data_IF_136154758664
#
_entry.id   IF_136154758664
#
_cell.length_a   1.000
_cell.length_b   1.000
_cell.length_c   1.000
_cell.angle_alpha   90.00
_cell.angle_beta   90.00
_cell.angle_gamma   90.00
#
_symmetry.space_group_name_H-M   'P 1'
#
loop_
_entity.id
_entity.type
_entity.pdbx_description
1 polymer ?
#
# COMPACT_ATOMS: atom_id res chain seq x y z
N UNK A 1 -35.60 -8.59 -10.32
CA UNK A 1 -33.91 -8.21 -10.15
C UNK A 1 -33.36 -7.20 -11.40
N UNK A 2 -33.41 -5.44 -10.86
CA UNK A 2 -33.18 -4.71 -12.08
C UNK A 2 -31.08 -4.29 -11.63
N UNK A 3 -30.76 -4.29 -12.88
CA UNK A 3 -29.29 -4.27 -13.09
C UNK A 3 -29.27 -2.34 -13.44
N UNK A 4 -28.27 -1.48 -12.50
CA UNK A 4 -27.52 -0.66 -13.20
C UNK A 4 -26.43 -0.59 -13.72
N UNK A 5 -25.99 0.01 -15.04
CA UNK A 5 -24.62 -0.29 -15.59
C UNK A 5 -24.04 1.22 -15.84
N UNK A 6 -23.17 1.33 -15.03
CA UNK A 6 -21.78 2.63 -15.17
C UNK A 6 -21.33 2.29 -16.09
N UNK A 7 -21.00 2.84 -17.68
CA UNK A 7 -20.35 2.09 -18.76
C UNK A 7 -18.55 2.82 -18.32
N UNK A 8 -17.75 2.10 -19.11
CA UNK A 8 -16.03 2.62 -18.54
C UNK A 8 -15.70 3.02 -19.73
N UNK A 9 -15.80 4.58 -20.04
CA UNK A 9 -15.65 5.15 -21.48
C UNK A 9 -14.32 6.05 -21.65
N UNK A 10 -14.52 6.78 -20.44
CA UNK A 10 -12.78 8.04 -20.72
C UNK A 10 -12.36 8.41 -19.38
N UNK A 11 -13.52 8.02 -18.35
CA UNK A 11 -13.03 8.65 -16.76
C UNK A 11 -13.04 7.40 -15.66
N UNK A 12 -12.41 6.36 -15.76
CA UNK A 12 -12.80 5.32 -14.46
C UNK A 12 -12.59 5.70 -13.42
N UNK A 13 -12.08 6.93 -12.69
CA UNK A 13 -12.51 7.15 -11.41
C UNK A 13 -14.08 7.79 -11.17
N UNK A 14 -14.09 8.89 -12.32
CA UNK A 14 -15.49 9.32 -12.47
C UNK A 14 -16.49 8.34 -12.09
N UNK A 15 -16.51 7.31 -12.91
CA UNK A 15 -17.60 6.28 -13.66
C UNK A 15 -17.53 5.89 -12.15
N UNK A 16 -16.54 5.22 -11.18
CA UNK A 16 -16.19 4.69 -10.02
C UNK A 16 -16.89 5.32 -9.20
N UNK A 17 -17.11 6.97 -8.44
CA UNK A 17 -17.52 7.62 -8.33
C UNK A 17 -18.82 8.19 -8.25
N UNK A 18 -19.45 7.65 -9.73
CA UNK A 18 -20.82 8.01 -10.04
C UNK A 18 -21.33 6.40 -9.34
N UNK A 19 -20.75 5.12 -9.99
CA UNK A 19 -21.15 4.14 -9.15
C UNK A 19 -21.46 3.96 -7.48
N UNK A 20 -20.37 5.05 -7.03
CA UNK A 20 -20.50 4.75 -5.70
C UNK A 20 -21.55 5.71 -4.90
N UNK A 21 -21.64 6.91 -5.77
CA UNK A 21 -22.84 7.81 -5.81
C UNK A 21 -24.47 7.21 -5.80
N UNK A 22 -24.51 5.92 -6.38
CA UNK A 22 -25.43 5.71 -6.87
C UNK A 22 -25.66 4.70 -5.95
N UNK A 23 -24.84 3.75 -5.33
CA UNK A 23 -25.17 3.30 -4.29
C UNK A 23 -25.06 3.47 -3.15
N UNK A 24 -24.32 4.63 -2.69
CA UNK A 24 -25.00 5.83 -1.68
C UNK A 24 -26.25 5.73 -1.69
N UNK A 25 -26.79 6.26 -2.40
CA UNK A 25 -28.41 6.67 -2.61
C UNK A 25 -29.25 5.29 -2.51
N UNK A 26 -28.98 4.25 -2.92
CA UNK A 26 -29.58 2.74 -2.80
C UNK A 26 -29.51 2.49 -0.90
N UNK A 27 -27.99 2.61 -0.39
CA UNK A 27 -27.85 2.39 1.11
C UNK A 27 -29.09 3.30 1.82
N UNK A 28 -29.74 4.44 1.60
CA UNK A 28 -30.32 5.89 2.14
C UNK A 28 -31.32 5.06 1.85
N UNK A 29 -31.72 4.49 1.01
CA UNK A 29 -33.00 4.10 1.18
C UNK A 29 -33.83 2.51 0.60
N UNK A 30 -32.39 1.84 2.14
CA UNK A 30 -32.20 0.30 2.78
C UNK A 30 -32.38 -0.40 0.82
N UNK A 31 -31.83 -0.23 0.33
CA UNK A 31 -31.89 -1.09 -0.99
C UNK A 31 -30.66 -1.90 -1.09
N UNK A 32 -31.14 -3.73 -0.79
CA UNK A 32 -30.54 -4.57 -0.92
C UNK A 32 -29.91 -4.53 -2.36
N UNK A 33 -28.53 -4.33 -2.74
CA UNK A 33 -27.84 -4.66 -3.76
C UNK A 33 -26.13 -4.95 -3.45
N UNK A 34 -25.82 -5.01 -4.76
CA UNK A 34 -24.48 -5.42 -5.37
C UNK A 34 -23.46 -4.87 -5.61
N UNK A 35 -22.30 -4.40 -5.89
CA UNK A 35 -21.50 -3.68 -6.86
C UNK A 35 -20.83 -4.28 -7.04
N UNK A 36 -20.40 -4.29 -8.46
CA UNK A 36 -19.41 -5.72 -9.24
C UNK A 36 -18.39 -4.91 -10.55
N UNK A 37 -17.33 -4.96 -10.63
CA UNK A 37 -16.71 -4.19 -10.79
C UNK A 37 -16.45 -5.25 -12.40
N UNK A 38 -16.81 -4.37 -13.58
CA UNK A 38 -16.75 -5.58 -15.11
C UNK A 38 -15.63 -4.79 -15.87
N UNK A 39 -15.64 -5.53 -16.72
CA UNK A 39 -14.20 -4.60 -17.77
C UNK A 39 -14.77 -3.78 -18.16
N UNK A 40 -15.76 -3.85 -18.77
CA UNK A 40 -16.93 -2.35 -19.59
C UNK A 40 -17.34 -1.85 -18.92
N UNK A 41 -18.22 -2.04 -17.33
CA UNK A 41 -18.62 -1.35 -17.17
C UNK A 41 -18.82 -1.59 -15.58
N UNK A 42 -19.00 -0.52 -14.45
CA UNK A 42 -19.45 -0.58 -12.93
C UNK A 42 -21.24 -1.28 -13.22
N UNK A 43 -21.18 -2.74 -12.42
CA UNK A 43 -22.70 -3.40 -12.81
C UNK A 43 -23.41 -3.51 -11.32
N UNK A 44 -24.55 -2.74 -10.77
CA UNK A 44 -24.81 -2.49 -9.15
C UNK A 44 -26.60 -3.45 -9.59
N UNK A 45 -26.60 -5.25 -9.05
CA UNK A 45 -27.62 -6.18 -9.08
C UNK A 45 -28.42 -5.33 -7.80
N UNK A 46 -29.65 -4.68 -8.08
CA UNK A 46 -30.77 -4.85 -7.16
C UNK A 46 -31.11 -6.17 -6.97
N UNK A 47 -31.18 -6.42 -5.52
CA UNK A 47 -32.10 -8.05 -5.24
C UNK A 47 -33.37 -7.12 -4.61
N UNK A 48 -33.60 -6.07 -4.69
CA UNK A 48 -35.49 -5.78 -3.62
C UNK A 48 -36.08 -5.49 -5.24
N UNK A 49 -37.43 -5.53 -4.81
CA UNK A 49 -38.23 -4.44 -5.61
C UNK A 49 -38.15 -3.64 -5.27
N UNK A 50 -37.89 -2.13 -6.17
CA UNK A 50 -37.51 -1.16 -6.37
C UNK A 50 -38.33 0.08 -7.08
N UNK A 51 -39.38 0.77 -6.47
CA UNK A 51 -40.11 1.78 -7.69
C UNK A 51 -38.99 2.94 -7.19
N UNK A 52 -38.60 3.79 -8.04
CA UNK A 52 -37.50 4.74 -7.64
C UNK A 52 -38.14 6.10 -7.70
N UNK A 53 -39.21 6.45 -8.21
CA UNK A 53 -40.28 7.26 -7.57
C UNK A 53 -40.21 7.67 -6.32
N UNK A 54 -40.11 6.30 -5.63
CA UNK A 54 -39.70 7.15 -3.78
C UNK A 54 -38.32 6.98 -3.24
N UNK A 55 -37.52 7.23 -4.06
CA UNK A 55 -36.32 7.46 -3.60
C UNK A 55 -35.98 8.76 -3.13
N UNK A 56 -35.54 9.16 -2.04
CA UNK A 56 -35.39 10.43 -1.43
C UNK A 56 -33.54 10.46 -1.31
N UNK A 57 -33.07 11.62 -1.27
CA UNK A 57 -31.48 11.71 -0.97
C UNK A 57 -31.91 12.48 0.62
N UNK A 58 -31.04 12.19 1.83
CA UNK A 58 -30.78 12.99 3.13
C UNK A 58 -29.94 14.31 3.07
N UNK A 59 -30.45 14.93 3.46
CA UNK A 59 -29.86 16.13 3.62
C UNK A 59 -28.15 16.07 4.12
N UNK A 60 -27.02 16.53 3.22
CA UNK A 60 -25.63 15.98 3.57
C UNK A 60 -25.64 17.46 4.23
N UNK A 61 -25.42 17.27 5.32
CA UNK A 61 -24.55 19.12 6.00
C UNK A 61 -22.98 19.22 5.83
N UNK A 62 -22.90 20.28 5.45
CA UNK A 62 -21.44 20.45 5.71
C UNK A 62 -20.48 19.84 6.32
N UNK A 63 -21.03 20.06 7.95
CA UNK A 63 -19.89 19.16 8.92
C UNK A 63 -19.67 17.62 8.46
N UNK A 64 -20.12 16.79 7.90
CA UNK A 64 -19.83 15.54 7.29
C UNK A 64 -19.07 15.70 5.89
N UNK A 65 -18.92 17.03 5.22
CA UNK A 65 -18.33 17.00 4.03
C UNK A 65 -16.92 17.88 3.73
N UNK A 66 -17.01 19.09 4.95
CA UNK A 66 -16.11 19.19 4.93
C UNK A 66 -14.50 19.34 5.21
N UNK A 67 -14.45 17.81 5.76
CA UNK A 67 -13.40 16.86 5.74
C UNK A 67 -12.98 15.92 4.53
N UNK A 68 -13.53 16.35 2.96
CA UNK A 68 -13.43 15.46 1.67
C UNK A 68 -12.42 16.29 1.21
N UNK A 69 -11.60 17.13 1.37
CA UNK A 69 -10.48 18.28 1.09
C UNK A 69 -9.98 19.24 1.83
N UNK A 70 -8.58 19.62 1.52
CA UNK A 70 -8.46 20.79 2.80
C UNK A 70 -7.89 22.05 1.59
N UNK A 71 -9.01 21.78 0.12
CA UNK A 71 -8.32 22.53 -0.96
C UNK A 71 -9.54 23.58 -1.15
N UNK A 72 -10.62 23.46 -1.29
CA UNK A 72 -11.65 23.98 -1.39
C UNK A 72 -12.22 24.69 -0.42
N UNK A 73 -12.65 26.29 0.03
CA UNK A 73 -13.44 27.09 0.93
C UNK A 73 -14.88 26.78 0.92
N UNK A 74 -15.02 26.77 2.18
CA UNK A 74 -16.72 26.62 2.49
C UNK A 74 -17.41 27.02 2.02
N UNK A 75 -17.63 28.59 1.60
CA UNK A 75 -18.71 28.80 0.90
C UNK A 75 -19.01 27.63 -0.64
N UNK A 76 -17.77 27.78 -1.45
CA UNK A 76 -18.40 27.02 -2.75
C UNK A 76 -18.53 25.00 -2.21
N UNK A 77 -18.19 24.35 -1.33
CA UNK A 77 -19.18 23.71 -0.71
C UNK A 77 -20.54 23.46 -0.20
N UNK A 78 -21.05 24.38 0.44
CA UNK A 78 -22.30 24.72 0.25
C UNK A 78 -23.10 25.23 -0.54
N UNK A 79 -22.41 26.11 -1.31
CA UNK A 79 -23.63 26.46 -3.15
C UNK A 79 -23.04 24.98 -3.62
N UNK A 80 -21.98 24.32 -4.10
CA UNK A 80 -22.87 23.06 -3.83
C UNK A 80 -23.95 21.96 -3.93
N UNK A 81 -24.10 21.73 -2.19
CA UNK A 81 -24.35 20.81 -1.71
C UNK A 81 -25.83 21.39 -1.60
N UNK A 82 -26.08 22.97 -1.72
CA UNK A 82 -27.39 23.45 -2.22
C UNK A 82 -27.89 23.14 -3.21
N UNK A 83 -27.21 23.28 -4.70
CA UNK A 83 -27.36 22.51 -5.41
C UNK A 83 -28.12 20.87 -5.69
N UNK A 84 -27.14 19.80 -5.06
CA UNK A 84 -27.39 18.70 -5.42
C UNK A 84 -28.74 18.40 -4.48
N UNK A 85 -28.78 19.18 -3.46
CA UNK A 85 -30.51 19.25 -2.30
C UNK A 85 -31.24 19.81 -3.35
N UNK A 86 -31.74 20.61 -3.87
CA UNK A 86 -32.33 21.59 -5.12
C UNK A 86 -32.78 20.44 -6.00
N UNK A 87 -31.25 19.81 -6.59
CA UNK A 87 -31.26 18.72 -7.91
C UNK A 87 -32.29 17.89 -7.47
N UNK A 88 -32.18 17.06 -6.13
CA UNK A 88 -32.67 15.76 -5.92
C UNK A 88 -33.45 15.97 -5.02
N UNK A 89 -34.24 17.10 -4.60
CA UNK A 89 -35.88 17.40 -4.04
C UNK A 89 -36.53 17.28 -5.14
N UNK A 90 -36.46 17.36 -6.64
CA UNK A 90 -37.27 16.62 -7.45
C UNK A 90 -37.48 15.36 -8.04
N UNK A 91 -38.32 14.60 -7.11
CA UNK A 91 -38.47 13.09 -7.35
C UNK A 91 -38.20 12.57 -8.67
N UNK A 92 -38.67 13.75 -9.58
CA UNK A 92 -38.42 12.59 -10.93
C UNK A 92 -37.25 12.96 -11.16
N UNK A 93 -36.34 13.33 -10.77
CA UNK A 93 -34.82 13.72 -11.10
C UNK A 93 -34.29 12.23 -10.79
N UNK A 94 -34.53 11.94 -9.15
CA UNK A 94 -33.60 10.47 -9.15
C UNK A 94 -34.34 9.31 -10.04
N UNK A 95 -35.81 8.94 -10.23
CA UNK A 95 -36.55 8.25 -11.20
C UNK A 95 -35.79 8.58 -12.60
N UNK A 96 -35.86 9.40 -13.16
CA UNK A 96 -35.42 9.23 -14.32
C UNK A 96 -33.11 8.87 -14.63
N UNK A 97 -32.80 9.36 -13.29
CA UNK A 97 -31.03 9.01 -13.50
C UNK A 97 -30.98 7.42 -13.11
N UNK A 98 -31.83 7.21 -12.38
CA UNK A 98 -31.83 5.51 -12.27
C UNK A 98 -32.47 4.75 -13.42
N UNK A 99 -33.47 4.62 -13.84
CA UNK A 99 -34.13 4.91 -14.86
C UNK A 99 -33.32 4.17 -16.33
N UNK A 100 -32.08 5.62 -16.31
CA UNK A 100 -31.29 5.86 -17.27
C UNK A 100 -30.00 4.87 -16.87
N UNK A 101 -29.63 4.62 -15.98
CA UNK A 101 -28.72 3.53 -15.52
C UNK A 101 -29.35 1.75 -15.77
N UNK A 102 -30.33 2.00 -15.88
CA UNK A 102 -30.85 0.83 -16.12
C UNK A 102 -30.93 0.26 -17.36
N UNK A 103 -31.66 0.99 -18.13
CA UNK A 103 -31.91 1.07 -19.61
C UNK A 103 -30.72 1.94 -20.63
N UNK A 104 -29.76 2.34 -20.45
CA UNK A 104 -28.65 3.22 -21.11
C UNK A 104 -29.52 4.41 -22.31
N UNK A 105 -30.96 4.67 -21.74
CA UNK A 105 -31.74 5.29 -22.91
C UNK A 105 -31.36 6.58 -22.72
N UNK A 106 -31.11 7.59 -23.29
CA UNK A 106 -30.33 9.19 -23.45
C UNK A 106 -31.92 9.65 -23.61
N UNK A 107 -33.05 8.83 -23.89
CA UNK A 107 -34.30 9.75 -24.02
C UNK A 107 -34.78 10.24 -23.29
N UNK A 108 -34.41 9.80 -21.74
CA UNK A 108 -34.68 9.62 -20.77
C UNK A 108 -33.87 11.22 -19.78
N UNK A 109 -32.88 11.07 -19.97
CA UNK A 109 -31.84 12.25 -19.83
C UNK A 109 -31.90 13.33 -20.61
N UNK A 110 -32.87 13.33 -21.94
CA UNK A 110 -32.86 14.77 -22.53
C UNK A 110 -32.83 15.73 -22.57
N UNK A 111 -33.70 16.19 -21.36
CA UNK A 111 -34.09 16.91 -20.82
C UNK A 111 -33.00 17.89 -19.61
N UNK A 112 -31.93 17.13 -19.95
CA UNK A 112 -30.63 17.33 -19.22
C UNK A 112 -29.68 18.08 -20.07
N UNK A 113 -29.75 19.95 -20.05
CA UNK A 113 -28.75 19.75 -20.55
C UNK A 113 -27.09 20.14 -19.93
N UNK A 114 -26.43 19.45 -21.37
CA UNK A 114 -25.03 19.09 -20.72
C UNK A 114 -24.47 20.65 -20.88
N UNK A 115 -23.79 21.06 -19.83
CA UNK A 115 -22.88 21.87 -19.68
C UNK A 115 -21.45 22.07 -19.78
N UNK A 116 -20.99 22.80 -20.55
CA UNK A 116 -19.29 22.93 -20.47
C UNK A 116 -18.87 22.51 -19.17
N UNK A 117 -18.07 21.28 -18.48
CA UNK A 117 -17.50 21.20 -17.24
C UNK A 117 -16.29 20.67 -17.52
N UNK A 118 -14.49 20.85 -16.42
CA UNK A 118 -13.95 19.97 -17.00
C UNK A 118 -14.34 18.71 -16.60
N UNK A 119 -14.28 17.85 -16.86
CA UNK A 119 -14.07 16.38 -16.31
C UNK A 119 -12.44 16.22 -15.42
N UNK A 120 -12.13 15.33 -14.94
CA UNK A 120 -11.22 14.89 -14.24
C UNK A 120 -11.50 15.04 -12.91
N UNK A 121 -11.55 14.25 -12.01
CA UNK A 121 -11.36 13.41 -10.79
C UNK A 121 -10.60 14.07 -9.57
N UNK A 122 -11.06 13.64 -8.51
CA UNK A 122 -10.65 13.90 -7.21
C UNK A 122 -9.88 14.92 -6.63
N UNK A 123 -10.02 16.19 -6.93
CA UNK A 123 -9.91 17.09 -6.60
C UNK A 123 -10.87 18.34 -7.19
N UNK A 124 -11.92 17.75 -6.07
CA UNK A 124 -13.14 18.78 -6.48
C UNK A 124 -13.95 18.92 -7.57
N UNK A 125 -15.16 18.92 -7.05
CA UNK A 125 -16.09 19.71 -7.96
C UNK A 125 -15.88 20.98 -8.80
N UNK A 126 -15.84 21.11 -9.54
CA UNK A 126 -16.47 22.51 -10.56
C UNK A 126 -15.10 23.14 -10.43
N UNK A 127 -13.52 22.83 -10.68
CA UNK A 127 -12.76 23.42 -10.81
C UNK A 127 -12.53 24.12 -12.48
N UNK A 128 -12.99 25.44 -12.84
CA UNK A 128 -12.84 26.11 -13.65
C UNK A 128 -11.00 25.95 -14.18
N UNK A 129 -10.06 25.05 -12.94
CA UNK A 129 -8.51 25.68 -13.28
C UNK A 129 -7.98 24.53 -12.42
N UNK A 130 -8.25 23.03 -11.95
CA UNK A 130 -7.23 22.04 -11.86
C UNK A 130 -6.79 22.07 -13.34
N UNK A 131 -5.28 23.74 -13.48
CA UNK A 131 -4.19 23.42 -14.43
C UNK A 131 -3.95 21.98 -14.64
N UNK A 132 -4.18 20.80 -15.65
CA UNK A 132 -3.18 20.09 -15.72
C UNK A 132 -2.01 20.62 -16.88
N UNK A 133 -1.05 20.12 -16.88
CA UNK A 133 -0.01 20.61 -17.68
C UNK A 133 -0.32 20.79 -19.55
N UNK A 134 -1.51 19.83 -19.40
CA UNK A 134 -2.49 19.48 -20.94
C UNK A 134 -3.78 19.93 -20.85
N UNK A 135 -4.36 21.04 -20.37
CA UNK A 135 -5.76 21.43 -20.06
C UNK A 135 -6.56 20.12 -21.23
N UNK A 136 -7.23 19.23 -20.53
CA UNK A 136 -8.49 18.69 -21.08
C UNK A 136 -9.38 19.35 -22.23
N UNK A 137 -9.53 19.10 -23.34
CA UNK A 137 -10.65 19.28 -24.18
C UNK A 137 -11.61 19.54 -23.45
N UNK A 138 -12.61 20.40 -22.97
CA UNK A 138 -13.84 20.42 -21.94
C UNK A 138 -15.29 19.45 -23.06
N UNK A 139 -15.17 18.73 -21.98
CA UNK A 139 -15.92 17.34 -22.22
C UNK A 139 -17.68 18.19 -21.59
N UNK A 140 -18.43 17.88 -22.24
CA UNK A 140 -19.74 18.06 -21.56
C UNK A 140 -20.31 17.15 -21.16
N UNK A 141 -20.59 17.03 -20.07
CA UNK A 141 -21.54 16.15 -18.44
C UNK A 141 -22.78 16.50 -18.63
N UNK A 142 -23.41 15.87 -17.83
CA UNK A 142 -24.74 16.52 -17.28
C UNK A 142 -24.42 16.68 -15.92
N UNK A 143 -25.55 17.55 -15.25
CA UNK A 143 -25.58 18.13 -14.41
C UNK A 143 -25.58 17.13 -13.25
N UNK A 144 -26.20 15.95 -13.29
CA UNK A 144 -26.52 14.30 -12.43
C UNK A 144 -25.43 13.73 -12.16
N UNK A 145 -24.48 13.54 -13.09
CA UNK A 145 -22.67 12.41 -13.15
C UNK A 145 -21.96 13.77 -12.21
N UNK A 146 -21.86 14.88 -12.36
CA UNK A 146 -21.36 15.46 -11.42
C UNK A 146 -21.34 15.59 -9.88
N UNK A 147 -23.26 15.77 -9.89
CA UNK A 147 -23.41 15.16 -8.55
C UNK A 147 -23.46 13.95 -7.71
N UNK A 148 -23.62 12.97 -8.75
CA UNK A 148 -23.58 11.45 -7.97
C UNK A 148 -21.96 11.48 -7.80
N UNK A 149 -21.37 11.60 -8.54
CA UNK A 149 -19.51 11.88 -8.59
C UNK A 149 -18.92 12.65 -7.22
N UNK A 150 -19.88 13.45 -6.81
CA UNK A 150 -19.66 14.07 -5.58
C UNK A 150 -20.15 13.23 -4.36
N UNK A 151 -21.44 12.93 -4.29
CA UNK A 151 -21.57 11.39 -3.26
C UNK A 151 -20.97 10.27 -3.31
N UNK A 152 -20.39 9.80 -4.38
CA UNK A 152 -19.52 8.70 -4.27
C UNK A 152 -18.12 8.99 -3.56
N UNK A 153 -17.49 9.97 -3.81
CA UNK A 153 -16.18 11.00 -3.45
C UNK A 153 -16.48 10.84 -2.01
N UNK A 154 -17.28 11.14 -1.59
CA UNK A 154 -17.48 11.36 -0.71
C UNK A 154 -17.92 10.30 0.43
N UNK A 155 -18.38 9.22 0.20
CA UNK A 155 -19.09 8.21 0.69
C UNK A 155 -17.59 6.90 0.65
N UNK A 156 -16.79 7.40 -0.55
CA UNK A 156 -15.67 6.47 -0.55
C UNK A 156 -14.45 6.77 -0.21
N UNK A 157 -14.03 7.89 -0.40
CA UNK A 157 -12.81 8.39 -0.30
C UNK A 157 -12.41 9.43 1.08
N UNK A 158 -10.56 9.23 1.34
CA UNK A 158 -10.74 9.47 2.72
C UNK A 158 -9.14 10.46 2.06
N UNK A 159 -8.64 11.57 2.97
CA UNK A 159 -7.83 12.12 2.71
C UNK A 159 -6.65 12.62 3.85
N UNK A 160 -5.37 12.87 3.60
CA UNK A 160 -4.76 13.62 4.36
C UNK A 160 -3.75 14.35 3.73
N UNK A 161 -3.32 15.60 4.44
CA UNK A 161 -2.49 16.19 4.00
C UNK A 161 -1.43 16.10 4.87
N UNK A 162 0.07 16.19 3.81
CA UNK A 162 1.49 16.20 4.02
C UNK A 162 1.41 17.80 4.18
N UNK A 163 2.52 18.26 5.07
CA UNK A 163 2.85 19.45 5.65
C UNK A 163 1.45 20.31 4.94
N UNK A 164 1.66 22.16 4.17
CA UNK A 164 0.88 22.74 3.37
C UNK A 164 0.83 22.27 2.28
N UNK A 165 2.05 21.28 1.47
CA UNK A 165 2.68 21.77 0.01
C UNK A 165 1.64 20.03 -0.79
N UNK A 166 1.48 19.35 -0.04
CA UNK A 166 0.18 18.16 -0.80
C UNK A 166 -0.72 17.67 -0.12
N UNK A 167 -1.26 17.54 -0.79
CA UNK A 167 -2.72 16.39 -0.08
C UNK A 167 -2.80 15.17 -0.67
N UNK A 168 -3.13 13.69 -0.24
CA UNK A 168 -3.33 12.59 -0.58
C UNK A 168 -4.87 12.21 -0.51
N UNK A 169 -5.44 11.71 -1.34
CA UNK A 169 -6.86 10.92 -1.40
C UNK A 169 -6.81 9.80 -1.83
N UNK A 170 -7.17 8.88 -1.24
CA UNK A 170 -7.00 7.60 -1.54
C UNK A 170 -8.96 7.14 -1.86
N UNK A 171 -8.57 6.04 -2.96
CA UNK A 171 -10.12 5.24 -2.81
C UNK A 171 -9.96 4.39 -3.10
N UNK A 172 -10.79 2.60 -2.80
CA UNK A 172 -10.79 1.51 -3.57
C UNK A 172 -11.90 1.43 -4.47
N UNK A 173 -10.86 0.52 -5.57
CA UNK A 173 -11.52 -0.15 -6.70
C UNK A 173 -12.36 -1.67 -6.21
N UNK A 174 -13.48 -1.59 -6.35
CA UNK A 174 -14.25 -2.76 -6.00
C UNK A 174 -13.87 -4.25 -6.97
N UNK A 175 -13.78 -5.27 -6.13
CA UNK A 175 -14.37 -6.55 -7.17
C UNK A 175 -15.47 -6.34 -7.17
N UNK A 176 -16.37 -7.31 -6.07
CA UNK A 176 -17.23 -7.27 -6.01
C UNK A 176 -17.31 -7.42 -4.01
N UNK A 177 -18.68 -5.97 -4.15
CA UNK A 177 -18.98 -5.37 -3.07
C UNK A 177 -20.71 -4.60 -2.20
N UNK A 178 -20.76 -5.24 -1.29
CA UNK A 178 -22.35 -4.82 -0.87
C UNK A 178 -22.34 -3.55 -0.52
N UNK A 179 -21.37 -3.71 0.43
CA UNK A 179 -21.26 -1.80 0.58
C UNK A 179 -19.70 -0.93 0.14
N UNK A 180 -19.45 0.45 0.49
CA UNK A 180 -18.18 0.75 0.17
C UNK A 180 -17.83 1.10 1.81
N UNK A 181 -16.23 1.12 1.46
CA UNK A 181 -15.97 0.60 2.67
C UNK A 181 -14.68 2.39 2.46
N UNK A 182 -14.83 2.95 3.57
CA UNK A 182 -13.80 4.02 3.74
C UNK A 182 -13.23 4.14 4.77
N UNK A 183 -11.87 3.97 4.66
CA UNK A 183 -10.58 3.73 5.18
C UNK A 183 -10.68 5.13 6.09
N UNK A 184 -10.43 5.41 7.00
CA UNK A 184 -9.68 6.67 7.76
C UNK A 184 -8.15 6.15 8.87
N UNK A 185 -7.47 6.34 8.55
CA UNK A 185 -6.15 5.70 8.98
C UNK A 185 -5.23 6.37 9.81
N UNK A 186 -5.62 7.85 9.97
CA UNK A 186 -4.87 8.97 10.89
C UNK A 186 -6.13 9.54 11.48
N UNK A 187 -6.09 9.15 13.21
CA UNK A 187 -7.18 8.99 14.26
C UNK A 187 -6.18 9.97 15.15
N UNK A 188 -6.85 10.66 16.42
CA UNK A 188 -6.88 10.98 17.69
C UNK A 188 -8.12 11.18 18.76
N UNK A 189 -7.56 10.82 19.69
CA UNK A 189 -8.46 11.00 21.06
C UNK A 189 -8.47 12.08 21.08
N UNK A 190 -9.84 13.23 21.39
CA UNK A 190 -9.95 14.80 21.53
C UNK A 190 -10.05 14.42 23.16
N UNK A 191 -9.35 15.57 23.84
CA UNK A 191 -8.92 15.47 25.55
C UNK A 191 -10.03 15.94 26.48
N UNK A 192 -11.19 16.46 25.46
CA UNK A 192 -11.96 17.44 26.46
C UNK A 192 -13.36 16.73 25.94
N UNK A 193 -13.80 16.15 24.67
CA UNK A 193 -14.92 15.67 24.03
C UNK A 193 -14.90 14.41 24.59
N UNK A 194 -13.01 13.08 24.75
CA UNK A 194 -13.17 11.83 24.56
C UNK A 194 -13.75 11.06 23.45
N UNK A 195 -14.03 11.93 22.47
CA UNK A 195 -14.37 11.61 20.96
C UNK A 195 -13.20 10.96 20.39
N UNK A 196 -13.10 9.74 18.98
CA UNK A 196 -11.93 9.67 18.05
C UNK A 196 -12.20 10.78 16.90
N UNK A 197 -11.43 11.31 16.56
CA UNK A 197 -11.17 12.23 15.77
C UNK A 197 -10.22 11.80 14.17
N UNK A 198 -10.50 12.41 12.64
CA UNK A 198 -9.66 11.81 11.86
C UNK A 198 -8.56 13.14 12.45
N UNK A 199 -7.03 12.28 11.95
CA UNK A 199 -6.01 13.71 12.33
C UNK A 199 -5.42 13.76 10.56
N UNK A 200 -6.06 14.89 9.91
CA UNK A 200 -6.11 15.60 8.68
C UNK A 200 -4.43 15.87 7.95
N UNK A 201 -4.13 16.46 9.56
CA UNK A 201 -2.76 16.88 9.15
C UNK A 201 -1.50 16.16 9.45
N UNK A 202 -0.75 15.15 9.00
CA UNK A 202 0.48 14.64 9.43
C UNK A 202 1.87 15.50 8.85
N UNK A 203 2.73 15.34 9.68
CA UNK A 203 4.55 15.81 9.50
C UNK A 203 4.69 14.38 9.15
N UNK A 204 5.45 14.50 8.07
CA UNK A 204 6.57 13.65 7.59
C UNK A 204 7.92 14.16 6.72
N UNK A 205 8.44 12.57 6.76
CA UNK A 205 9.91 13.26 6.16
C UNK A 205 9.76 13.08 4.98
N UNK A 206 8.82 12.52 4.09
CA UNK A 206 9.14 12.01 2.30
C UNK A 206 7.53 11.73 1.93
N UNK A 207 7.26 12.40 0.76
CA UNK A 207 5.89 12.25 0.01
C UNK A 207 5.94 10.87 -0.09
N UNK A 208 7.09 10.09 -0.83
CA UNK A 208 7.34 8.43 -1.48
C UNK A 208 6.80 7.70 0.24
N UNK A 209 7.69 8.06 1.20
CA UNK A 209 7.38 6.84 2.41
C UNK A 209 6.07 7.28 2.99
N UNK A 210 5.56 8.22 2.95
CA UNK A 210 3.86 8.70 3.80
C UNK A 210 2.83 8.11 2.62
N UNK A 211 3.32 8.07 1.19
CA UNK A 211 2.00 6.96 0.26
C UNK A 211 2.64 5.54 0.50
N UNK A 212 3.60 5.51 0.80
CA UNK A 212 3.88 3.85 0.93
C UNK A 212 3.41 3.32 2.21
N UNK A 213 3.64 4.28 3.32
CA UNK A 213 2.83 3.99 4.65
C UNK A 213 1.37 4.15 4.15
N UNK A 214 0.59 4.99 3.83
CA UNK A 214 -0.80 4.91 3.97
C UNK A 214 -1.20 3.41 2.85
N UNK A 215 -0.15 2.87 2.32
CA UNK A 215 -0.50 1.89 1.27
C UNK A 215 -0.84 0.62 1.84
N UNK A 216 0.29 0.39 2.99
CA UNK A 216 1.15 -1.08 3.42
C UNK A 216 -0.52 -0.79 4.74
N UNK A 217 -0.45 0.25 5.12
CA UNK A 217 -2.32 0.11 6.48
C UNK A 217 -3.08 -0.17 6.02
N UNK A 218 -3.79 0.85 4.64
CA UNK A 218 -5.01 -0.27 4.01
C UNK A 218 -4.40 -1.30 3.72
N UNK A 219 -3.49 -2.01 3.20
CA UNK A 219 -3.28 -3.75 2.88
C UNK A 219 -3.62 -4.41 4.27
N UNK A 220 -3.39 -3.91 5.40
CA UNK A 220 -3.12 -4.31 6.72
C UNK A 220 -4.57 -4.42 7.26
N UNK A 221 -5.35 -3.05 6.75
CA UNK A 221 -6.70 -3.13 7.36
C UNK A 221 -7.94 -4.29 6.62
N UNK A 222 -7.72 -4.16 5.25
CA UNK A 222 -8.31 -5.07 4.12
C UNK A 222 -7.85 -6.76 4.78
N UNK A 223 -6.85 -7.18 4.94
CA UNK A 223 -6.52 -8.59 5.28
C UNK A 223 -6.94 -8.43 6.66
N UNK A 224 -7.08 -7.48 7.65
CA UNK A 224 -7.61 -7.56 9.02
C UNK A 224 -8.90 -8.19 9.10
N UNK A 225 -9.21 -7.40 7.99
CA UNK A 225 -11.35 -7.79 7.91
C UNK A 225 -11.76 -8.93 7.20
N UNK A 226 -10.40 -9.58 6.48
CA UNK A 226 -10.68 -10.22 5.66
C UNK A 226 -11.53 -10.27 4.33
N UNK A 227 -11.34 -9.13 3.96
CA UNK A 227 -11.91 -8.44 2.42
C UNK A 227 -11.31 -8.26 1.41
N UNK A 228 -9.45 -8.35 1.94
CA UNK A 228 -8.86 -7.92 0.86
C UNK A 228 -9.39 -8.54 -0.36
N UNK A 229 -10.04 -9.66 -0.58
CA UNK A 229 -10.66 -10.33 -2.03
C UNK A 229 -11.45 -9.75 -3.07
N UNK A 230 -12.15 -8.84 -2.03
CA UNK A 230 -13.28 -8.07 -2.42
C UNK A 230 -13.14 -6.39 -3.09
N UNK A 231 -11.92 -6.32 -2.95
CA UNK A 231 -11.59 -5.38 -4.42
C UNK A 231 -10.12 -5.49 -5.03
N UNK A 232 -10.25 -4.85 -5.95
CA UNK A 232 -9.15 -5.37 -7.05
C UNK A 232 -8.24 -4.05 -7.23
N UNK A 233 -8.05 -2.81 -6.44
CA UNK A 233 -6.95 -2.15 -6.54
C UNK A 233 -7.32 -0.82 -5.42
N UNK A 234 -6.61 0.60 -5.38
CA UNK A 234 -6.02 1.21 -4.89
C UNK A 234 -5.97 2.36 -5.55
N UNK A 235 -6.84 3.58 -5.63
CA UNK A 235 -6.31 4.58 -6.34
C UNK A 235 -5.83 5.73 -5.67
N UNK A 236 -5.13 6.05 -5.96
CA UNK A 236 -3.80 7.43 -4.87
C UNK A 236 -4.27 8.26 -5.71
N UNK A 237 -4.57 9.47 -5.60
CA UNK A 237 -4.41 11.33 -5.73
C UNK A 237 -3.75 11.86 -5.43
N UNK A 238 -2.92 12.64 -6.24
CA UNK A 238 -1.84 14.00 -5.27
C UNK A 238 -2.32 15.27 -5.94
N UNK A 239 -2.33 15.96 -5.13
CA UNK A 239 -2.57 17.02 -5.33
C UNK A 239 -1.90 18.36 -4.54
N UNK A 240 -1.39 19.38 -5.54
CA UNK A 240 -0.04 20.31 -4.63
C UNK A 240 -1.45 21.21 -4.55
N UNK A 241 -1.79 21.87 -3.62
CA UNK A 241 -2.21 22.97 -2.88
C UNK A 241 -1.30 24.57 -3.69
N UNK A 242 -2.41 25.55 -4.59
CA UNK A 242 -1.78 26.89 -4.83
C UNK A 242 -2.82 27.76 -4.32
N UNK A 243 -2.06 28.99 -4.09
CA UNK A 243 -2.54 29.70 -4.26
C UNK A 243 -3.92 30.51 -4.94
N UNK A 244 -4.40 30.06 -5.98
CA UNK A 244 -5.30 30.34 -7.05
C UNK A 244 -6.04 28.73 -7.01
N UNK A 245 -5.44 28.11 -7.63
CA UNK A 245 -6.50 26.45 -7.35
C UNK A 245 -5.66 25.68 -7.37
N UNK A 246 -5.95 23.77 -6.71
CA UNK A 246 -5.00 23.22 -6.73
C UNK A 246 -4.92 22.70 -7.91
N UNK A 247 -3.55 21.88 -8.15
CA UNK A 247 -3.11 21.40 -8.44
C UNK A 247 -3.14 19.65 -8.82
N UNK A 248 -3.35 19.06 -9.74
CA UNK A 248 -3.76 17.25 -9.34
C UNK A 248 -2.34 17.35 -10.18
N UNK A 249 -1.11 16.42 -9.24
CA UNK A 249 0.20 16.39 -9.98
C UNK A 249 0.07 14.91 -10.47
N UNK A 250 -0.31 13.76 -9.59
CA UNK A 250 -0.80 12.35 -10.09
C UNK A 250 -1.59 11.68 -9.36
N UNK A 251 -2.33 10.80 -10.58
CA UNK A 251 -2.86 9.96 -10.08
C UNK A 251 -2.29 8.71 -10.40
N UNK A 252 -2.33 7.67 -9.32
CA UNK A 252 -1.63 6.31 -9.35
C UNK A 252 -2.75 5.18 -8.87
N UNK A 253 -2.45 3.95 -9.18
CA UNK A 253 -3.32 2.87 -9.20
C UNK A 253 -2.38 1.89 -8.35
N UNK A 254 -2.79 1.43 -7.23
CA UNK A 254 -1.94 0.04 -6.32
C UNK A 254 -2.73 -0.97 -6.40
N UNK A 255 -2.10 -1.85 -7.23
CA UNK A 255 -2.80 -3.44 -7.00
C UNK A 255 -2.83 -3.72 -5.24
N UNK A 256 -3.57 -4.38 -5.00
CA UNK A 256 -3.65 -4.85 -3.47
C UNK A 256 -2.72 -6.78 -3.24
N UNK A 257 -1.21 -5.86 -2.84
CA UNK A 257 -0.44 -6.76 -2.60
C UNK A 257 -0.88 -8.24 -1.71
N UNK A 258 -0.52 -9.50 -1.55
CA UNK A 258 -0.57 -10.24 -1.25
C UNK A 258 0.46 -11.00 -0.10
N UNK A 259 0.65 -10.18 0.61
CA UNK A 259 1.64 -9.86 1.66
C UNK A 259 0.95 -10.89 2.88
N UNK A 260 1.57 -11.97 3.63
CA UNK A 260 1.13 -12.10 4.65
C UNK A 260 1.20 -11.17 5.71
N UNK A 261 0.56 -11.53 6.71
CA UNK A 261 0.25 -10.63 8.18
C UNK A 261 2.10 -9.87 8.59
N UNK A 262 2.48 -11.00 9.00
CA UNK A 262 4.56 -10.80 9.40
C UNK A 262 5.36 -10.00 8.66
N UNK A 263 5.33 -10.67 7.17
CA UNK A 263 6.16 -9.37 6.58
C UNK A 263 5.61 -7.82 6.07
N UNK A 264 3.90 -7.85 6.34
CA UNK A 264 3.34 -6.39 6.33
C UNK A 264 3.54 -5.56 7.03
N UNK A 265 3.71 -6.45 8.65
CA UNK A 265 3.52 -5.45 9.81
C UNK A 265 5.61 -5.17 9.82
N UNK A 266 6.46 -6.21 9.21
CA UNK A 266 7.87 -5.69 8.93
C UNK A 266 7.88 -4.48 8.15
N UNK A 267 7.25 -4.35 7.27
CA UNK A 267 7.40 -3.33 6.16
C UNK A 267 7.12 -2.26 6.39
N UNK A 268 5.65 -2.06 7.06
CA UNK A 268 4.94 -1.13 7.83
C UNK A 268 6.14 -0.16 8.82
N UNK A 269 6.46 -1.49 9.92
CA UNK A 269 7.55 -1.03 10.72
C UNK A 269 8.58 0.01 10.06
N UNK A 270 9.57 -0.77 9.08
CA UNK A 270 10.73 -0.40 7.89
C UNK A 270 10.26 1.22 7.58
N UNK A 271 9.07 1.15 7.25
CA UNK A 271 8.67 2.82 6.74
C UNK A 271 8.35 3.80 7.51
N UNK A 272 7.89 3.07 8.92
CA UNK A 272 7.24 3.92 9.81
C UNK A 272 8.26 4.14 11.05
N UNK A 273 9.30 3.39 11.27
CA UNK A 273 9.90 4.02 12.61
C UNK A 273 10.87 4.76 12.36
N UNK A 274 11.60 5.77 13.44
CA UNK A 274 12.42 6.55 13.43
C UNK A 274 13.93 6.06 13.33
N UNK A 275 13.74 4.76 13.78
CA UNK A 275 15.32 3.88 14.24
C UNK A 275 15.95 3.37 12.59
N UNK A 276 14.49 3.41 11.61
CA UNK A 276 15.39 2.29 10.58
C UNK A 276 16.21 3.65 10.01
N UNK A 277 17.37 3.21 9.48
CA UNK A 277 18.11 4.09 8.35
C UNK A 277 17.25 4.66 7.14
N UNK A 278 17.42 5.96 6.84
CA UNK A 278 16.89 7.15 6.18
C UNK A 278 16.46 6.15 4.30
N UNK A 279 17.51 5.53 4.16
CA UNK A 279 18.12 5.21 2.66
C UNK A 279 17.49 4.20 2.60
N UNK A 280 17.52 2.85 3.83
CA UNK A 280 16.96 1.78 3.66
C UNK A 280 15.03 1.94 3.59
N UNK A 281 14.64 3.30 3.91
CA UNK A 281 13.55 3.70 4.66
C UNK A 281 13.04 3.89 3.10
N UNK A 282 13.31 5.20 3.04
CA UNK A 282 13.26 5.13 1.09
C UNK A 282 13.23 4.00 0.08
N UNK A 283 14.10 3.40 0.00
CA UNK A 283 14.23 2.27 -0.58
C UNK A 283 13.07 1.47 -0.42
N UNK A 284 12.71 0.93 0.76
CA UNK A 284 11.46 0.26 1.05
C UNK A 284 10.42 0.86 0.64
N UNK A 285 10.01 1.84 1.17
CA UNK A 285 8.86 2.79 0.71
C UNK A 285 8.95 3.15 -1.33
N UNK A 286 9.86 3.04 -1.76
CA UNK A 286 10.39 3.04 -3.19
C UNK A 286 9.64 1.62 -3.63
N UNK A 287 10.43 0.45 -3.75
CA UNK A 287 9.60 -0.83 -3.54
C UNK A 287 8.20 -1.14 -3.77
N UNK A 288 7.76 -0.54 -2.69
CA UNK A 288 6.61 -0.87 -1.91
C UNK A 288 5.42 -0.36 -2.42
N UNK A 289 5.69 0.76 -3.79
CA UNK A 289 4.91 1.19 -4.60
C UNK A 289 4.56 1.16 -5.85
N UNK A 290 6.25 0.39 -5.87
CA UNK A 290 6.24 -0.30 -7.89
C UNK A 290 7.28 -1.19 -7.71
N UNK A 291 6.62 -2.67 -7.11
CA UNK A 291 7.46 -3.76 -6.65
C UNK A 291 7.57 -4.26 -7.53
N UNK A 292 8.73 -3.88 -8.64
CA UNK A 292 9.59 -4.47 -9.96
C UNK A 292 11.18 -4.84 -9.35
N UNK A 293 11.45 -5.07 -10.49
CA UNK A 293 12.78 -6.05 -9.81
C UNK A 293 14.10 -5.13 -9.60
N UNK A 294 14.37 -4.07 -10.27
CA UNK A 294 15.09 -2.50 -10.07
C UNK A 294 14.80 -1.80 -8.52
N UNK A 295 13.68 -1.91 -7.88
CA UNK A 295 13.48 -1.31 -6.93
C UNK A 295 13.62 -2.48 -5.90
N UNK A 296 13.44 -4.04 -6.19
CA UNK A 296 13.87 -4.78 -5.21
C UNK A 296 15.50 -4.74 -5.26
N UNK A 297 15.84 -5.09 -5.97
CA UNK A 297 17.53 -4.84 -6.15
C UNK A 297 18.39 -3.80 -5.25
N UNK A 298 17.74 -2.28 -5.73
CA UNK A 298 18.13 -0.82 -4.52
C UNK A 298 17.36 -1.25 -3.11
N UNK A 299 16.64 -1.79 -3.14
CA UNK A 299 16.11 -1.90 -1.63
C UNK A 299 17.60 -3.03 -0.99
N UNK A 300 17.78 -4.41 -1.35
CA UNK A 300 18.52 -5.07 -0.72
C UNK A 300 20.07 -4.82 -1.25
N UNK A 301 20.36 -3.86 -2.00
CA UNK A 301 21.55 -3.02 -1.95
C UNK A 301 21.94 -2.00 -0.83
N UNK A 302 20.73 -1.36 -0.53
CA UNK A 302 20.57 0.08 0.61
C UNK A 302 20.99 -1.01 1.95
N UNK A 303 19.75 -2.01 1.91
CA UNK A 303 19.97 -2.82 3.26
C UNK A 303 21.14 -3.24 3.82
N UNK A 304 22.03 -3.92 2.61
CA UNK A 304 23.45 -4.56 2.92
C UNK A 304 24.21 -3.37 3.20
N UNK A 305 24.52 -2.37 2.23
CA UNK A 305 25.15 -1.08 2.57
C UNK A 305 24.74 -0.18 4.09
N UNK A 306 23.99 -0.39 4.54
CA UNK A 306 23.80 -0.09 6.06
C UNK A 306 23.93 -1.11 6.99
N UNK A 307 23.88 -2.62 7.02
CA UNK A 307 23.94 -3.53 7.47
C UNK A 307 22.23 -3.42 8.53
N UNK A 308 21.41 -3.40 7.80
CA UNK A 308 20.07 -3.08 8.09
C UNK A 308 19.41 -4.75 7.59
N UNK A 309 18.73 -5.30 8.54
CA UNK A 309 18.04 -6.61 7.85
C UNK A 309 16.93 -6.94 7.79
N UNK A 310 16.50 -7.56 6.74
CA UNK A 310 15.14 -8.43 6.62
C UNK A 310 15.15 -9.47 6.92
N UNK A 311 14.15 -9.67 7.45
CA UNK A 311 13.58 -10.94 7.53
C UNK A 311 13.14 -12.05 6.51
N UNK A 312 13.69 -13.44 6.47
CA UNK A 312 13.62 -14.66 5.55
C UNK A 312 12.50 -14.68 5.29
N UNK A 313 11.19 -14.36 6.04
CA UNK A 313 9.84 -14.83 5.78
C UNK A 313 9.59 -13.36 4.85
N UNK A 314 9.74 -12.38 4.90
CA UNK A 314 9.65 -11.09 4.64
C UNK A 314 10.56 -10.99 3.18
N UNK A 315 11.71 -11.36 3.13
CA UNK A 315 12.41 -11.72 1.84
C UNK A 315 11.63 -12.89 0.47
N UNK A 316 11.29 -13.84 1.44
CA UNK A 316 10.52 -14.88 0.61
C UNK A 316 9.58 -14.35 0.04
N UNK A 317 8.37 -13.40 0.54
CA UNK A 317 7.36 -12.87 0.15
C UNK A 317 7.70 -12.03 -1.18
N UNK A 318 8.73 -11.01 -0.90
CA UNK A 318 9.64 -10.53 -1.91
C UNK A 318 9.52 -10.62 -3.25
N UNK A 319 10.34 -11.95 -2.83
CA UNK A 319 10.83 -12.57 -4.20
C UNK A 319 9.72 -13.15 -5.10
N UNK A 320 8.41 -13.83 -4.15
CA UNK A 320 7.61 -14.36 -4.40
C UNK A 320 7.08 -13.51 -5.44
N UNK A 321 6.68 -12.17 -5.06
CA UNK A 321 6.19 -11.12 -6.31
C UNK A 321 6.87 -10.84 -7.63
N UNK A 322 8.01 -11.19 -7.19
CA UNK A 322 9.30 -11.01 -8.54
C UNK A 322 9.49 -12.57 -9.09
N UNK A 323 8.86 -13.30 -8.72
CA UNK A 323 9.31 -14.57 -9.77
C UNK A 323 10.43 -14.95 -9.25
N UNK A 324 11.32 -14.33 -8.86
CA UNK A 324 12.83 -15.01 -8.01
C UNK A 324 13.00 -16.39 -6.62
N UNK A 325 11.40 -16.77 -6.68
CA UNK A 325 11.64 -17.45 -4.93
C UNK A 325 12.46 -18.84 -5.58
N UNK A 326 12.54 -19.36 -6.48
CA UNK A 326 12.82 -20.44 -6.53
C UNK A 326 14.34 -20.31 -6.87
N UNK A 327 14.71 -19.91 -7.58
CA UNK A 327 16.24 -19.09 -7.75
C UNK A 327 17.09 -19.16 -6.22
N UNK A 328 16.41 -18.49 -5.47
CA UNK A 328 16.50 -17.48 -4.08
C UNK A 328 16.38 -19.12 -3.31
N UNK A 329 15.63 -20.19 -3.58
CA UNK A 329 15.85 -21.36 -2.73
C UNK A 329 17.00 -22.17 -3.22
N UNK A 330 17.77 -22.46 -4.30
CA UNK A 330 18.36 -23.07 -4.72
C UNK A 330 20.00 -23.29 -3.49
N UNK A 331 19.82 -24.40 -3.15
CA UNK A 331 20.92 -24.86 -2.02
C UNK A 331 22.47 -23.82 -2.20
N UNK A 332 22.88 -23.71 -3.30
CA UNK A 332 23.88 -22.72 -3.59
C UNK A 332 24.47 -21.26 -3.51
N UNK A 333 23.21 -20.91 -4.27
CA UNK A 333 22.81 -19.11 -3.34
C UNK A 333 22.81 -19.02 -2.38
N UNK A 334 21.93 -19.85 -1.12
CA UNK A 334 21.81 -19.88 -0.35
C UNK A 334 22.92 -19.85 0.88
N UNK A 335 24.23 -21.10 0.23
CA UNK A 335 25.48 -21.32 1.21
C UNK A 335 26.08 -20.04 0.90
N UNK A 336 26.08 -19.75 -0.38
CA UNK A 336 26.91 -18.19 -0.87
C UNK A 336 26.27 -17.32 -0.22
N UNK A 337 25.32 -16.96 0.08
CA UNK A 337 25.01 -15.88 1.21
C UNK A 337 25.40 -16.06 2.42
N UNK A 338 25.30 -17.59 2.97
CA UNK A 338 25.56 -17.51 4.58
C UNK A 338 27.31 -17.53 4.58
N UNK A 339 27.95 -17.89 3.77
CA UNK A 339 29.66 -17.93 3.60
C UNK A 339 29.72 -16.32 3.35
N UNK A 340 28.89 -15.61 2.95
CA UNK A 340 29.30 -14.42 2.74
C UNK A 340 29.34 -13.62 4.12
N UNK A 341 27.84 -13.98 4.72
CA UNK A 341 27.77 -13.23 6.08
C UNK A 341 28.62 -13.62 7.06
N UNK A 342 29.03 -15.00 7.20
CA UNK A 342 30.10 -15.66 8.05
C UNK A 342 31.12 -14.21 8.08
N UNK A 343 31.72 -14.23 6.94
CA UNK A 343 32.73 -13.59 5.94
C UNK A 343 32.97 -12.54 6.84
N UNK A 344 31.85 -11.16 6.62
CA UNK A 344 30.95 -10.48 6.81
C UNK A 344 31.36 -10.03 8.25
N UNK A 345 30.75 -10.88 9.21
CA UNK A 345 30.79 -10.82 10.35
C UNK A 345 32.23 -10.80 10.93
N UNK A 346 33.01 -11.83 10.75
CA UNK A 346 34.51 -11.54 10.72
C UNK A 346 35.51 -10.38 10.11
N UNK A 347 34.16 -9.50 9.65
CA UNK A 347 35.11 -8.16 9.27
C UNK A 347 35.99 -8.85 7.69
N UNK A 348 36.22 -9.34 7.12
CA UNK A 348 36.96 -10.67 5.90
C UNK A 348 35.79 -10.16 4.54
N UNK A 349 34.54 -10.33 4.70
CA UNK A 349 34.08 -10.35 3.55
C UNK A 349 32.93 -8.81 2.78
N UNK A 350 33.57 -7.76 3.51
CA UNK A 350 33.49 -6.55 2.88
C UNK A 350 33.91 -6.26 1.71
N UNK A 351 35.05 -6.54 1.16
CA UNK A 351 35.24 -6.47 -0.42
C UNK A 351 34.60 -7.16 -0.79
N UNK A 352 33.94 -8.48 -1.01
CA UNK A 352 32.88 -9.42 -1.61
C UNK A 352 31.97 -8.44 -1.62
N UNK A 353 31.31 -7.98 -0.49
CA UNK A 353 30.06 -7.69 -0.52
C UNK A 353 29.61 -5.96 -1.54
N UNK A 354 31.43 -5.31 -1.50
CA UNK A 354 31.07 -4.39 -2.19
C UNK A 354 31.22 -4.44 -3.94
N UNK A 355 31.91 -5.71 -4.50
CA UNK A 355 32.17 -6.53 -5.65
C UNK A 355 30.76 -6.76 -6.39
N UNK A 356 30.17 -7.69 -5.39
CA UNK A 356 28.77 -8.41 -5.66
C UNK A 356 27.65 -7.11 -6.08
N UNK A 357 27.73 -5.97 -5.28
CA UNK A 357 26.55 -4.53 -5.66
C UNK A 357 27.31 -3.83 -6.77
N UNK A 358 28.54 -4.21 -7.56
CA UNK A 358 29.40 -3.50 -8.51
C UNK A 358 29.49 -4.29 -9.84
N UNK A 359 28.71 -5.66 -9.56
CA UNK A 359 28.44 -6.47 -10.93
C UNK A 359 28.09 -6.33 -12.42
N UNK A 360 29.15 -5.68 -12.93
CA UNK A 360 28.24 -5.93 -14.51
C UNK A 360 28.94 -6.84 -15.15
N UNK A 361 29.34 -7.86 -15.41
CA UNK A 361 30.17 -8.76 -16.45
C UNK A 361 29.96 -10.10 -15.63
N UNK A 362 29.88 -11.06 -16.38
CA UNK A 362 29.71 -12.95 -15.58
C UNK A 362 30.92 -12.61 -15.29
N UNK A 363 32.21 -12.41 -15.88
CA UNK A 363 33.59 -12.49 -15.34
C UNK A 363 33.80 -11.86 -14.04
N UNK A 364 33.28 -10.89 -13.53
CA UNK A 364 33.35 -10.55 -12.43
C UNK A 364 32.21 -11.16 -11.44
N UNK A 365 31.38 -11.75 -11.66
CA UNK A 365 30.84 -13.25 -10.66
C UNK A 365 31.33 -13.49 -10.49
N UNK A 366 32.27 -14.41 -11.68
CA UNK A 366 33.51 -15.74 -11.34
C UNK A 366 34.22 -15.76 -10.50
N UNK A 367 34.57 -14.02 -10.60
CA UNK A 367 35.64 -13.84 -10.15
C UNK A 367 35.34 -13.55 -8.39
N UNK A 368 34.87 -12.94 -8.40
CA UNK A 368 34.13 -12.69 -6.83
C UNK A 368 33.57 -14.08 -5.97
N UNK A 369 32.95 -14.93 -6.71
CA UNK A 369 32.56 -16.29 -6.19
C UNK A 369 33.85 -16.90 -6.21
N UNK A 370 35.46 -17.22 -6.91
CA UNK A 370 36.13 -17.70 -7.02
C UNK A 370 37.01 -17.20 -5.60
N UNK A 371 36.98 -16.10 -5.47
CA UNK A 371 37.43 -15.07 -4.34
C UNK A 371 36.98 -15.16 -2.77
N UNK A 372 35.74 -15.52 -2.96
CA UNK A 372 34.78 -15.73 -1.54
C UNK A 372 35.51 -17.13 -1.62
N UNK A 373 35.48 -18.48 -2.15
CA UNK A 373 35.44 -19.53 -2.03
C UNK A 373 36.81 -19.83 -1.22
N UNK A 374 38.31 -18.77 -1.95
CA UNK A 374 39.11 -18.63 -1.38
C UNK A 374 39.47 -17.91 -0.08
N UNK A 375 38.74 -17.38 0.16
CA UNK A 375 38.79 -16.56 1.10
C UNK A 375 38.28 -17.30 2.49
N UNK A 376 36.83 -17.83 2.29
CA UNK A 376 36.41 -19.06 3.32
C UNK A 376 37.38 -19.93 3.53
N UNK A 377 38.16 -20.95 2.83
CA UNK A 377 38.25 -22.14 2.98
C UNK A 377 40.06 -21.14 3.85
N UNK A 378 40.53 -20.23 3.33
CA UNK A 378 41.19 -19.87 3.99
C UNK A 378 41.36 -19.45 5.67
N UNK A 379 40.41 -19.15 6.55
CA UNK A 379 40.04 -18.77 7.35
C UNK A 379 39.36 -19.59 8.15
N UNK A 380 38.75 -20.75 7.70
CA UNK A 380 37.60 -21.67 8.05
C UNK A 380 38.20 -23.62 7.70
N UNK A 381 39.13 -23.48 6.62
CA UNK A 381 40.02 -25.04 6.77
C UNK A 381 38.64 -25.03 5.45
N UNK A 382 37.37 -25.19 5.43
CA UNK A 382 36.56 -25.86 5.06
C UNK A 382 36.12 -25.21 3.48
N UNK A 383 35.66 -25.75 2.37
CA UNK A 383 35.05 -25.25 1.17
C UNK A 383 33.77 -24.69 1.63
N UNK A 384 33.85 -23.49 0.99
CA UNK A 384 32.30 -23.12 0.97
C UNK A 384 31.08 -23.82 -0.54
N UNK A 385 31.49 -24.36 -1.28
CA UNK A 385 30.84 -24.88 -2.50
C UNK A 385 31.27 -26.39 -2.49
N UNK A 386 30.80 -27.48 -3.16
CA UNK A 386 31.07 -28.71 -3.49
C UNK A 386 30.84 -28.73 -4.57
N UNK A 387 31.22 -29.52 -6.00
CA UNK A 387 31.14 -30.08 -7.26
C UNK A 387 29.80 -29.48 -7.88
N UNK A 388 28.44 -30.52 -6.72
CA UNK A 388 27.20 -30.50 -6.91
C UNK A 388 26.24 -28.88 -7.17
N UNK A 389 27.55 -28.17 -6.23
CA UNK A 389 26.59 -26.81 -5.58
C UNK A 389 27.21 -25.86 -7.20
N UNK A 390 28.36 -26.28 -7.24
CA UNK A 390 29.20 -25.84 -8.70
C UNK A 390 28.59 -25.88 -9.88
N UNK A 391 27.80 -27.29 -10.21
CA UNK A 391 27.19 -27.37 -11.50
C UNK A 391 25.65 -26.87 -11.02
N UNK A 392 25.12 -26.87 -10.34
CA UNK A 392 23.71 -25.79 -9.86
C UNK A 392 23.88 -24.44 -10.42
N UNK A 393 24.97 -23.71 -9.53
CA UNK A 393 25.29 -22.58 -9.98
C UNK A 393 25.52 -22.30 -11.94
N UNK A 394 26.51 -22.97 -12.29
CA UNK A 394 26.95 -23.31 -13.95
C UNK A 394 25.27 -23.52 -14.61
N UNK A 395 24.16 -24.29 -14.10
CA UNK A 395 23.08 -24.55 -14.95
C UNK A 395 22.24 -22.78 -14.89
N UNK A 396 22.18 -22.16 -13.37
CA UNK A 396 21.55 -21.04 -12.91
C UNK A 396 21.92 -20.10 -13.93
N UNK A 397 22.86 -19.81 -14.28
CA UNK A 397 23.96 -18.83 -14.93
C UNK A 397 23.42 -19.33 -16.51
N UNK A 398 23.23 -20.45 -17.07
CA UNK A 398 23.14 -21.46 -18.66
C UNK A 398 21.42 -20.82 -18.53
N UNK A 399 20.80 -20.99 -17.38
CA UNK A 399 19.26 -21.20 -17.64
C UNK A 399 18.50 -19.57 -18.08
N UNK A 400 19.64 -18.63 -18.15
CA UNK A 400 18.91 -17.18 -18.22
C UNK A 400 18.47 -16.31 -17.13
N UNK A 401 18.82 -16.64 -16.08
CA UNK A 401 18.99 -15.52 -15.07
C UNK A 401 20.08 -14.41 -14.87
N UNK A 402 19.56 -13.61 -14.99
CA UNK A 402 20.34 -12.40 -15.34
C UNK A 402 21.63 -12.17 -14.13
N UNK A 403 22.68 -11.87 -14.44
CA UNK A 403 24.04 -11.36 -13.89
C UNK A 403 23.41 -10.91 -12.58
N UNK A 404 22.89 -9.87 -12.68
CA UNK A 404 22.33 -8.80 -11.32
C UNK A 404 20.96 -9.41 -10.61
N UNK A 405 20.58 -10.40 -10.83
CA UNK A 405 19.96 -11.17 -10.04
C UNK A 405 20.50 -12.48 -9.39
N UNK A 406 21.12 -13.17 -9.64
CA UNK A 406 21.89 -13.80 -8.96
C UNK A 406 22.98 -13.25 -7.53
N UNK A 407 23.65 -12.06 -8.32
CA UNK A 407 24.41 -11.24 -7.00
C UNK A 407 23.73 -10.46 -6.40
N UNK A 408 22.44 -10.00 -6.60
CA UNK A 408 21.61 -9.57 -5.54
C UNK A 408 20.91 -10.40 -4.52
N UNK A 409 20.79 -11.85 -5.57
CA UNK A 409 20.67 -13.51 -4.40
C UNK A 409 21.02 -13.50 -2.97
N UNK A 410 22.18 -13.51 -3.85
CA UNK A 410 23.19 -13.58 -2.85
C UNK A 410 23.40 -12.74 -1.80
N UNK A 411 23.52 -11.98 -2.21
CA UNK A 411 23.61 -10.36 -1.12
C UNK A 411 22.43 -10.71 0.00
N UNK A 412 21.15 -10.65 -0.69
CA UNK A 412 19.75 -10.75 0.35
C UNK A 412 20.18 -11.97 0.93
N UNK A 413 20.53 -13.44 0.62
CA UNK A 413 20.55 -14.32 1.24
C UNK A 413 21.61 -14.05 2.86
N UNK A 414 23.05 -13.12 2.28
CA UNK A 414 23.60 -12.91 3.30
C UNK A 414 23.30 -12.15 4.48
N UNK A 415 22.25 -11.10 4.11
CA UNK A 415 21.57 -10.24 5.12
C UNK A 415 20.36 -10.94 5.76
N UNK A 416 19.57 -11.64 5.05
CA UNK A 416 18.68 -12.78 5.95
C UNK A 416 19.31 -13.42 6.77
N UNK A 417 20.48 -13.67 7.33
CA UNK A 417 21.02 -14.33 8.09
C UNK A 417 21.53 -13.26 9.31
N UNK A 418 21.36 -13.66 10.59
CA UNK A 418 22.02 -12.53 11.60
C UNK A 418 22.41 -14.21 12.52
N UNK A 419 23.48 -14.69 12.54
CA UNK A 419 23.90 -15.50 13.52
C UNK A 419 24.25 -14.72 14.81
N UNK A 420 23.22 -14.71 15.73
CA UNK A 420 23.50 -14.01 16.93
C UNK A 420 24.74 -14.36 17.56
N UNK A 421 25.34 -12.69 17.90
CA UNK A 421 26.62 -13.15 18.95
C UNK A 421 25.95 -13.23 20.22
N UNK A 422 25.86 -14.69 20.86
CA UNK A 422 25.62 -14.21 22.38
C UNK A 422 27.03 -14.18 22.84
N UNK A 423 26.49 -13.24 23.23
CA UNK A 423 27.20 -12.69 24.39
C UNK A 423 27.26 -12.93 25.41
N UNK A 424 28.35 -13.86 26.08
CA UNK A 424 28.20 -14.53 27.81
C UNK A 424 28.93 -13.73 28.42
N UNK A 425 28.18 -12.25 29.01
CA UNK A 425 28.86 -11.85 29.82
C UNK A 425 28.62 -12.22 31.35
N UNK A 426 29.92 -12.83 31.62
CA UNK A 426 29.53 -13.46 32.97
C UNK A 426 29.81 -12.31 33.88
N UNK A 427 28.78 -12.31 34.82
CA UNK A 427 29.04 -11.41 35.73
C UNK A 427 28.63 -12.25 36.92
N UNK A 428 29.75 -12.05 37.69
CA UNK A 428 29.74 -12.51 39.07
C UNK A 428 28.73 -12.24 40.38
N UNK A 429 27.46 -12.56 40.56
CA UNK A 429 27.05 -12.82 41.80
C UNK A 429 27.22 -13.77 42.84
N UNK A 430 27.64 -13.63 43.90
CA UNK A 430 27.71 -14.55 45.49
C UNK A 430 27.04 -16.06 45.31
N UNK A 431 27.93 -16.73 44.54
CA UNK A 431 27.37 -18.05 44.76
C UNK A 431 25.97 -18.52 44.30
N UNK A 432 25.34 -18.08 42.94
CA UNK A 432 24.58 -18.43 41.85
C UNK A 432 24.93 -17.75 40.65
N UNK A 433 25.10 -18.76 39.85
CA UNK A 433 25.00 -18.36 38.77
C UNK A 433 23.68 -17.88 38.03
N UNK A 434 23.38 -16.82 37.03
CA UNK A 434 22.44 -16.35 36.34
C UNK A 434 22.96 -16.00 34.70
N UNK A 435 22.04 -16.65 33.91
CA UNK A 435 22.17 -15.94 32.63
C UNK A 435 20.92 -14.98 32.15
N UNK A 436 21.58 -13.86 32.01
CA UNK A 436 20.90 -12.54 31.59
C UNK A 436 20.76 -12.81 30.00
N UNK A 437 19.52 -12.74 29.42
CA UNK A 437 19.42 -12.56 27.55
C UNK A 437 19.59 -11.07 27.51
N UNK A 438 20.60 -10.70 26.58
CA UNK A 438 20.30 -9.47 26.50
C UNK A 438 20.35 -8.94 24.83
N UNK A 439 19.41 -7.96 24.35
CA UNK A 439 19.78 -7.72 22.77
C UNK A 439 20.72 -6.77 22.51
N UNK A 440 20.95 -6.49 21.29
CA UNK A 440 22.13 -5.58 20.53
C UNK A 440 22.36 -4.41 20.64
N UNK A 441 21.47 -3.73 21.80
CA UNK A 441 21.35 -2.28 22.11
C UNK A 441 21.65 -2.54 23.78
N UNK A 442 21.69 -3.80 24.63
CA UNK A 442 22.20 -3.81 25.94
C UNK A 442 20.87 -4.19 26.68
N UNK A 443 19.74 -4.39 26.47
CA UNK A 443 18.74 -4.61 26.71
C UNK A 443 18.31 -5.84 27.52
N UNK A 444 17.93 -6.16 28.33
CA UNK A 444 17.23 -7.45 29.18
C UNK A 444 15.96 -7.78 28.52
N UNK A 445 16.13 -9.23 27.61
CA UNK A 445 15.07 -9.89 26.99
C UNK A 445 14.27 -10.62 28.45
N UNK A 446 13.21 -10.02 28.93
CA UNK A 446 12.48 -10.69 29.87
C UNK A 446 11.50 -11.47 29.16
N UNK A 447 12.35 -13.04 29.42
CA UNK A 447 11.21 -14.40 29.29
C UNK A 447 10.32 -14.52 30.55
N UNK A 448 9.47 -14.02 30.06
CA UNK A 448 8.26 -14.42 31.66
C UNK A 448 8.45 -15.65 31.99
N UNK A 449 8.57 -15.14 33.55
CA UNK A 449 9.25 -16.51 34.18
C UNK A 449 7.73 -16.93 34.77
N UNK A 450 6.51 -17.94 33.55
CA UNK A 450 5.39 -18.79 34.37
C UNK A 450 5.74 -19.78 34.77
N UNK A 451 6.51 -20.76 33.69
CA UNK A 451 6.80 -22.01 33.57
C UNK A 451 7.64 -22.87 34.91
N UNK A 452 7.78 -21.64 35.68
CA UNK A 452 8.91 -22.72 36.87
C UNK A 452 7.89 -22.60 38.13
N UNK A 453 6.18 -22.76 38.35
CA UNK A 453 5.95 -22.90 39.32
C UNK A 453 4.81 -24.55 39.17
N UNK A 454 6.00 -25.82 38.84
CA UNK A 454 5.31 -27.18 39.80
C UNK A 454 5.80 -27.27 40.77
N UNK A 455 5.33 -26.88 41.81
CA UNK A 455 4.94 -28.34 42.83
C UNK A 455 5.97 -28.83 43.08
N UNK A 456 6.53 -28.29 44.65
CA UNK A 456 7.09 -29.69 45.42
C UNK A 456 6.12 -29.24 46.79
N UNK A 457 4.81 -29.69 46.75
CA UNK A 457 4.74 -29.91 48.44
C UNK A 457 4.38 -31.12 48.54
N UNK A 458 5.06 -31.82 49.08
CA UNK A 458 4.75 -33.34 49.94
C UNK A 458 5.74 -33.37 50.94
N UNK A 459 5.98 -32.92 52.31
CA UNK A 459 6.71 -33.45 53.27
C UNK A 459 5.37 -33.18 54.34
N UNK A 460 5.06 -33.36 54.88
CA UNK A 460 4.47 -33.69 56.37
C UNK A 460 3.95 -34.95 56.13
#
# INVERSE_FOLDING_TARGET
MKQLKILKVENPIQELCIAYGLLAILRQNDVSCKLSNKKACYLIEIYDEVDYVEFFLDDLPFEKVNNLNSTINKSEIEKLLAKIQEFFECEQNLDNIFKYYETLDESIISSYKRDEGALYVGTCFYSKGLRSYKAPKSERVYPFEKFLSFLGFHYASSYVRLSDEVEISWLLEPKEIEDVLKIELFSYVDKETGEIKSLRKIRDDSKVVTLSRIYLEIIQYLKGEQISNNYDGLWVMQVVPTNNKPLMDKVQVFTILNLNEKSLEELLKKVTYSTVNRDCKYATASYVLNPDEDSLFKMIQQYVKRNETISKNTAKELLKLNAFQDVYNAEVITKLGRGLNRLVRDKKGYSLQVSLMSCVHEEDLIEVLQEMSLLYNRNYKTYLLNDENMNELMSLLNDGVKLKTLSNLILLSSNTYKEKVQKNEKISLDNNQAYILTDENGNPEYKNVEENQKLTKNVA
#
